data_IF_646380370024
#
_entry.id   IF_646380370024
#
_cell.length_a   1.000
_cell.length_b   1.000
_cell.length_c   1.000
_cell.angle_alpha   90.00
_cell.angle_beta   90.00
_cell.angle_gamma   90.00
#
_symmetry.space_group_name_H-M   'P 1'
#
loop_
_entity.id
_entity.type
_entity.pdbx_description
1 polymer ?
#
# COMPACT_ATOMS: atom_id res chain seq x y z
N UNK A 1 -8.14 3.83 19.75
CA UNK A 1 -7.92 2.71 19.00
C UNK A 1 -6.28 2.46 18.70
N UNK A 2 -6.04 1.03 19.36
CA UNK A 2 -4.31 0.46 18.85
C UNK A 2 -4.90 -0.51 17.51
N UNK A 3 -3.79 -0.16 16.30
CA UNK A 3 -3.32 -1.63 16.08
C UNK A 3 -2.23 -2.50 16.42
N UNK A 4 -2.31 -3.58 16.77
CA UNK A 4 -1.36 -3.85 16.98
C UNK A 4 -0.57 -5.41 16.26
N UNK A 5 0.52 -5.37 15.77
CA UNK A 5 1.06 -6.29 14.67
C UNK A 5 1.56 -7.24 15.18
N UNK A 6 1.44 -9.02 15.57
CA UNK A 6 1.88 -9.80 16.04
C UNK A 6 1.90 -10.51 14.20
N UNK A 7 3.03 -10.62 13.76
CA UNK A 7 2.71 -10.90 12.21
C UNK A 7 4.14 -12.08 11.80
N UNK A 8 4.07 -13.17 12.63
CA UNK A 8 5.03 -14.02 12.84
C UNK A 8 5.09 -14.70 12.02
N UNK A 9 4.27 -15.38 10.80
CA UNK A 9 4.33 -15.67 9.01
C UNK A 9 4.30 -14.43 7.97
N UNK A 10 4.08 -13.26 8.69
CA UNK A 10 3.84 -11.61 7.83
C UNK A 10 2.68 -11.72 7.37
N UNK A 11 2.66 -10.15 7.02
CA UNK A 11 1.25 -9.51 6.52
C UNK A 11 1.22 -9.10 5.08
N UNK A 12 0.61 -8.92 4.64
CA UNK A 12 0.70 -8.38 3.08
C UNK A 12 0.18 -6.91 3.24
N UNK A 13 0.45 -6.17 2.37
CA UNK A 13 0.26 -4.75 1.86
C UNK A 13 -1.32 -4.31 2.63
N UNK A 14 -2.34 -4.85 2.07
CA UNK A 14 -3.63 -4.93 2.23
C UNK A 14 -4.31 -5.26 3.44
N UNK A 15 -3.40 -6.11 3.76
CA UNK A 15 -4.05 -6.38 5.33
C UNK A 15 -3.58 -5.22 6.35
N UNK A 16 -2.42 -5.15 5.93
CA UNK A 16 -1.61 -3.75 7.10
C UNK A 16 -2.31 -2.46 6.12
N UNK A 17 -3.05 -1.90 5.35
CA UNK A 17 -3.72 -1.22 5.07
C UNK A 17 -5.15 -1.00 5.50
N UNK A 18 -5.78 -2.53 5.75
CA UNK A 18 -6.87 -2.32 6.28
C UNK A 18 -6.89 -1.90 7.95
N UNK A 19 -6.31 -2.27 8.40
CA UNK A 19 -5.52 -2.59 9.45
C UNK A 19 -5.55 -0.81 9.98
N UNK A 20 -4.99 -0.43 9.05
CA UNK A 20 -5.47 1.30 9.52
C UNK A 20 -6.03 2.39 9.05
N UNK A 21 -7.10 1.62 8.45
CA UNK A 21 -8.78 2.35 7.84
C UNK A 21 -9.56 2.09 8.63
N UNK A 22 -9.02 0.72 9.39
CA UNK A 22 -9.92 0.14 9.97
C UNK A 22 -9.91 0.81 11.73
N UNK A 23 -8.72 1.65 11.72
CA UNK A 23 -8.20 2.22 13.32
C UNK A 23 -8.64 3.78 13.08
N UNK A 24 -9.16 4.28 11.76
CA UNK A 24 -10.04 5.37 11.28
C UNK A 24 -9.13 6.45 10.04
N UNK A 25 -8.68 5.60 9.51
CA UNK A 25 -7.61 6.31 8.24
C UNK A 25 -8.49 6.04 7.39
N UNK A 26 -9.21 7.45 6.84
CA UNK A 26 -10.09 7.54 5.96
C UNK A 26 -9.31 6.94 4.61
N UNK A 27 -10.06 6.16 3.32
CA UNK A 27 -9.82 5.84 2.42
C UNK A 27 -9.56 7.00 1.53
N UNK A 28 -10.29 7.51 1.31
CA UNK A 28 -10.65 8.88 0.74
C UNK A 28 -9.16 10.10 0.89
N UNK A 29 -9.17 10.17 2.00
CA UNK A 29 -7.70 10.86 2.20
C UNK A 29 -6.35 9.60 1.37
N UNK A 30 -6.29 8.49 1.92
CA UNK A 30 -5.58 7.59 1.08
C UNK A 30 -5.05 7.98 -0.63
N UNK A 31 -6.07 8.08 -1.30
CA UNK A 31 -6.73 8.16 -2.78
C UNK A 31 -5.77 9.20 -3.15
N UNK A 32 -6.74 10.76 -2.25
CA UNK A 32 -6.14 11.83 -2.55
C UNK A 32 -4.47 11.90 -2.15
N UNK A 33 -3.84 11.30 -0.96
CA UNK A 33 -2.32 11.43 -0.78
C UNK A 33 -1.57 10.81 -2.25
N UNK A 34 -2.07 9.18 -2.71
CA UNK A 34 -1.16 8.43 -3.72
C UNK A 34 -1.60 9.29 -4.83
N UNK A 35 -2.72 9.91 -5.14
CA UNK A 35 -2.60 10.92 -6.28
C UNK A 35 -1.45 11.47 -6.81
N UNK A 36 -0.69 11.94 -5.81
CA UNK A 36 0.55 12.69 -5.34
C UNK A 36 1.40 11.93 -6.59
N UNK A 37 1.38 10.51 -6.75
CA UNK A 37 2.36 9.50 -7.99
C UNK A 37 1.78 9.78 -9.29
N UNK A 38 2.23 9.70 -10.32
CA UNK A 38 1.70 9.95 -11.76
C UNK A 38 1.35 8.50 -12.16
N UNK A 39 -0.17 8.03 -11.37
CA UNK A 39 -0.15 6.44 -11.69
C UNK A 39 -1.75 6.79 -11.78
N UNK A 40 -1.92 6.17 -13.01
CA UNK A 40 -3.31 6.25 -13.06
C UNK A 40 -4.07 4.56 -13.25
N UNK A 41 -4.98 4.67 -13.52
CA UNK A 41 -5.85 2.94 -13.62
C UNK A 41 -5.85 2.11 -12.75
N UNK A 42 -6.10 3.02 -11.27
CA UNK A 42 -6.25 1.73 -9.98
C UNK A 42 -7.44 3.00 -9.81
N UNK A 43 -8.09 2.15 -8.38
CA UNK A 43 -9.00 2.83 -7.58
C UNK A 43 -8.48 1.92 -5.97
N UNK A 44 -8.92 2.59 -4.98
CA UNK A 44 -8.88 1.46 -3.94
C UNK A 44 -10.51 1.45 -2.97
N UNK A 45 -10.97 0.42 -2.64
CA UNK A 45 -12.43 0.34 -2.43
C UNK A 45 -11.88 -0.14 -0.73
N UNK A 46 -12.93 -0.17 -0.11
CA UNK A 46 -12.88 -0.50 1.44
C UNK A 46 -14.49 -0.75 1.62
N UNK A 47 -14.01 -2.09 2.51
CA UNK A 47 -15.12 -3.10 2.60
C UNK A 47 -15.17 -3.77 4.05
N UNK A 48 -16.24 -3.69 4.83
CA UNK A 48 -15.80 -4.80 6.14
C UNK A 48 -16.29 -6.20 5.67
N UNK A 49 -15.17 -6.79 5.88
CA UNK A 49 -15.14 -8.11 5.63
C UNK A 49 -15.76 -9.07 7.23
N UNK A 50 -16.12 -10.20 6.79
CA UNK A 50 -15.96 -11.17 8.66
C UNK A 50 -15.17 -12.35 7.91
N UNK A 51 -13.89 -13.34 8.28
CA UNK A 51 -13.35 -14.18 7.93
C UNK A 51 -12.93 -15.16 9.25
N UNK A 52 -13.79 -16.03 9.24
CA UNK A 52 -13.78 -17.11 10.05
C UNK A 52 -14.10 -16.40 11.59
N UNK A 53 -15.24 -15.47 11.78
CA UNK A 53 -16.11 -14.78 12.33
C UNK A 53 -15.47 -13.49 13.03
N UNK A 54 -14.35 -13.22 12.36
CA UNK A 54 -13.57 -11.71 12.77
C UNK A 54 -13.99 -10.62 11.94
N UNK A 55 -14.34 -10.07 12.26
CA UNK A 55 -14.50 -8.37 11.51
C UNK A 55 -13.54 -7.65 11.07
N UNK A 56 -13.30 -7.34 10.13
CA UNK A 56 -12.37 -6.32 9.47
C UNK A 56 -12.37 -5.62 8.40
N UNK A 57 -11.95 -4.45 8.25
CA UNK A 57 -11.39 -3.38 6.80
C UNK A 57 -10.80 -4.62 6.13
N UNK A 58 -11.14 -4.64 4.49
CA UNK A 58 -10.35 -5.13 4.00
C UNK A 58 -10.41 -3.48 2.65
N UNK A 59 -9.17 -3.47 2.30
CA UNK A 59 -8.44 -2.32 1.14
C UNK A 59 -8.40 -3.19 0.41
N UNK A 60 -9.06 -2.87 -1.09
CA UNK A 60 -8.91 -3.68 -2.42
C UNK A 60 -8.19 -2.28 -3.52
N UNK A 61 -7.08 -3.17 -3.92
CA UNK A 61 -6.36 -1.86 -4.88
C UNK A 61 -6.84 -2.64 -6.10
N UNK A 62 -8.13 -2.08 -6.72
CA UNK A 62 -8.52 -2.45 -8.11
C UNK A 62 -8.15 -1.78 -8.99
N UNK A 63 -7.24 -2.32 -10.12
CA UNK A 63 -6.39 -2.11 -11.46
C UNK A 63 -7.26 -2.04 -12.52
N UNK A 64 -7.20 -1.12 -13.40
CA UNK A 64 -7.32 -1.68 -14.86
C UNK A 64 -6.77 -2.58 -15.78
N UNK A 65 -7.45 -3.43 -16.94
CA UNK A 65 -6.50 -4.67 -17.36
C UNK A 65 -5.03 -3.23 -18.01
N UNK A 66 -4.14 -4.49 -18.25
CA UNK A 66 -2.95 -3.90 -18.72
C UNK A 66 -1.97 -3.05 -18.34
N UNK A 67 -1.91 -3.05 -17.01
CA UNK A 67 -0.80 -1.64 -15.92
C UNK A 67 0.56 -2.05 -17.17
N UNK A 68 1.07 -0.92 -17.11
CA UNK A 68 2.98 -1.31 -17.47
C UNK A 68 3.55 -2.08 -16.14
N UNK A 69 4.13 -3.26 -16.65
CA UNK A 69 5.24 -3.33 -15.72
C UNK A 69 6.25 -2.70 -15.50
N UNK A 70 6.67 -2.46 -14.00
CA UNK A 70 7.69 -1.28 -13.74
C UNK A 70 8.54 -2.33 -13.17
N UNK A 71 9.84 -2.18 -13.22
CA UNK A 71 11.01 -3.02 -12.86
C UNK A 71 11.56 -1.69 -11.48
N UNK A 72 12.52 -2.30 -10.90
CA UNK A 72 12.48 -1.64 -9.43
C UNK A 72 12.91 0.15 -9.83
N UNK A 73 13.86 0.31 -10.78
CA UNK A 73 14.05 1.37 -11.03
C UNK A 73 13.51 3.09 -11.54
N UNK A 74 12.18 1.95 -12.17
CA UNK A 74 11.31 2.78 -12.32
C UNK A 74 10.33 3.43 -11.03
N UNK A 75 9.88 1.96 -10.43
CA UNK A 75 9.51 2.02 -9.18
C UNK A 75 9.98 3.49 -8.08
N UNK A 76 11.52 3.52 -8.08
CA UNK A 76 12.16 4.28 -7.27
C UNK A 76 11.96 5.65 -7.99
N UNK A 77 12.02 6.02 -9.52
CA UNK A 77 11.71 7.22 -9.84
C UNK A 77 10.77 7.90 -9.67
N UNK A 78 9.49 6.90 -9.67
CA UNK A 78 8.68 7.49 -9.54
C UNK A 78 8.08 7.79 -8.28
N UNK A 79 8.83 7.51 -7.15
CA UNK A 79 8.86 7.36 -5.79
C UNK A 79 9.12 8.69 -5.50
N UNK A 80 10.65 8.77 -5.92
CA UNK A 80 11.23 10.23 -5.74
C UNK A 80 10.70 11.48 -6.38
N UNK A 81 10.25 11.06 -7.74
CA UNK A 81 9.84 12.30 -8.35
C UNK A 81 8.36 12.36 -7.56
N UNK A 82 7.57 11.70 -7.04
CA UNK A 82 6.13 12.34 -6.51
C UNK A 82 5.98 13.47 -5.50
N UNK A 83 5.39 13.58 -5.31
CA UNK A 83 4.92 15.03 -4.48
C UNK A 83 4.27 14.38 -2.80
N UNK A 84 4.85 13.16 -2.67
CA UNK A 84 4.42 12.75 -1.52
C UNK A 84 5.89 13.75 -0.15
N UNK A 85 5.62 13.62 1.04
CA UNK A 85 6.32 13.75 1.51
C UNK A 85 7.56 13.08 1.67
N UNK A 86 8.95 13.91 1.92
CA UNK A 86 10.15 12.95 2.14
C UNK A 86 10.29 11.45 3.43
N UNK A 87 9.57 11.63 4.60
CA UNK A 87 9.50 10.60 5.61
C UNK A 87 8.78 9.61 4.65
N UNK A 88 7.43 10.30 3.89
CA UNK A 88 6.85 8.62 2.87
C UNK A 88 7.54 8.03 1.89
N UNK A 89 8.18 9.38 1.13
CA UNK A 89 9.37 8.60 0.12
C UNK A 89 10.33 7.84 0.38
N UNK A 90 11.17 8.20 1.87
CA UNK A 90 12.19 7.44 2.23
C UNK A 90 11.92 6.09 3.08
N UNK A 91 10.16 5.82 3.28
CA UNK A 91 10.34 4.89 3.85
C UNK A 91 9.93 3.85 2.87
N UNK A 92 9.19 4.54 1.76
CA UNK A 92 8.84 3.81 0.64
C UNK A 92 10.38 3.06 0.07
N UNK A 93 10.80 3.53 -0.25
CA UNK A 93 12.31 3.11 -0.80
C UNK A 93 13.01 2.26 -0.20
N UNK A 94 13.11 2.44 1.24
CA UNK A 94 13.52 1.43 2.23
C UNK A 94 12.66 0.17 1.93
N UNK A 95 11.21 0.01 2.12
CA UNK A 95 10.75 -1.18 1.57
C UNK A 95 10.78 -1.97 -0.16
N UNK A 96 11.09 -0.90 -0.69
CA UNK A 96 11.29 -1.81 -1.94
C UNK A 96 12.67 -2.22 -1.82
N UNK A 97 13.63 -1.18 -1.62
CA UNK A 97 15.12 -1.93 -1.02
C UNK A 97 15.15 -2.89 -0.86
N UNK A 98 14.55 -3.45 0.33
CA UNK A 98 14.81 -4.42 0.84
C UNK A 98 13.97 -5.54 0.37
N UNK A 99 12.65 -5.80 -0.51
CA UNK A 99 12.26 -6.29 -1.55
C UNK A 99 13.11 -7.07 -2.53
N UNK A 100 13.89 -5.83 -3.22
CA UNK A 100 14.68 -6.09 -4.25
C UNK A 100 15.78 -7.08 -3.85
N UNK A 101 16.61 -6.05 -2.84
CA UNK A 101 17.45 -7.67 -2.42
C UNK A 101 17.14 -8.60 -1.69
N UNK A 102 15.80 -9.07 -1.31
CA UNK A 102 15.39 -10.25 -1.02
C UNK A 102 14.98 -11.22 -2.24
N UNK A 103 14.81 -10.33 -3.14
CA UNK A 103 14.46 -10.67 -4.74
C UNK A 103 15.14 -11.15 -5.57
N UNK A 104 16.46 -10.92 -5.43
CA UNK A 104 17.90 -10.77 -6.27
C UNK A 104 18.29 -12.21 -6.46
N UNK A 105 17.92 -12.76 -5.78
CA UNK A 105 18.89 -14.53 -5.74
C UNK A 105 17.82 -15.78 -6.84
#
# INVERSE_FOLDING_TARGET
MIAYFDCFSGISGDMTLGALVDLGVPVEWLKETISGLPLQGFDMVEQTVSRNGISAKLVDVVVDKGQPIRDYLQIKTLIANSSLSDRVKQTALNIFQKIAEAESL
#
